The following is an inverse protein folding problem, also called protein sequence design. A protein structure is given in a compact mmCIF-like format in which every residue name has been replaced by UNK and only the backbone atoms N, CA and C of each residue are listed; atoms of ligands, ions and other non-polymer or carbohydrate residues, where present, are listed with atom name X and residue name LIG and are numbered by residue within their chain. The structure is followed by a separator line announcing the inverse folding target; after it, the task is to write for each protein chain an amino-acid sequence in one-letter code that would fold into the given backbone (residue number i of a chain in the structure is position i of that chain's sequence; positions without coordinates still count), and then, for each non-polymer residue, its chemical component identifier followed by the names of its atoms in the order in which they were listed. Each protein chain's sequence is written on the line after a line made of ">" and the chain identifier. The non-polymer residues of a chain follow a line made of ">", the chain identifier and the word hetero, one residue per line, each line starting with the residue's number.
data_IF_235926645762
#
_entry.id   IF_235926645762
#
_cell.length_a   1.000
_cell.length_b   1.000
_cell.length_c   1.000
_cell.angle_alpha   90.00
_cell.angle_beta   90.00
_cell.angle_gamma   90.00
#
_symmetry.space_group_name_H-M   'P 1'
#
loop_
_entity.id
_entity.type
_entity.pdbx_description
1 polymer ?
#
# COMPACT_ATOMS: atom_id res chain seq x y z
N UNK A 1 7.96 5.20 10.65
CA UNK A 1 7.36 3.84 11.05
C UNK A 1 5.73 4.01 10.42
N UNK A 2 5.10 5.25 10.63
CA UNK A 2 3.74 4.92 9.61
C UNK A 2 3.55 4.45 8.40
N UNK A 3 4.16 4.54 7.61
CA UNK A 3 4.46 3.90 6.12
C UNK A 3 4.80 2.48 6.47
N UNK A 4 5.54 1.75 6.83
CA UNK A 4 5.67 0.17 7.31
C UNK A 4 4.62 0.01 7.79
N UNK A 5 3.56 0.26 8.83
CA UNK A 5 2.82 0.21 9.27
C UNK A 5 1.43 -0.05 8.28
N UNK A 6 1.54 0.87 7.27
CA UNK A 6 0.23 0.97 6.21
C UNK A 6 0.97 -0.42 4.82
N UNK A 7 1.63 -0.91 4.99
CA UNK A 7 2.17 -1.98 3.94
C UNK A 7 1.70 -2.93 4.56
N UNK A 8 1.06 -3.61 6.05
CA UNK A 8 0.70 -4.54 6.42
C UNK A 8 -0.20 -4.55 6.28
N UNK A 9 -1.24 -3.11 6.10
CA UNK A 9 -2.70 -3.40 5.67
C UNK A 9 -3.11 -4.26 4.40
N UNK A 10 -1.99 -4.06 3.17
CA UNK A 10 -2.01 -4.86 2.36
C UNK A 10 -2.06 -6.45 2.92
N UNK A 11 -1.20 -7.28 3.45
CA UNK A 11 -1.08 -8.33 4.25
C UNK A 11 -2.59 -8.98 4.68
N UNK A 12 -3.07 -7.84 5.78
CA UNK A 12 -4.21 -8.71 6.60
C UNK A 12 -5.56 -8.40 5.66
N UNK A 13 -5.37 -7.27 4.33
CA UNK A 13 -7.13 -7.02 3.43
C UNK A 13 -6.89 -8.57 2.57
N UNK A 14 -5.65 -8.66 2.37
CA UNK A 14 -5.65 -9.95 1.22
C UNK A 14 -5.65 -10.78 1.81
N UNK A 15 -5.53 -11.25 2.76
CA UNK A 15 -5.54 -12.33 3.73
C UNK A 15 -7.15 -12.57 4.71
N UNK A 16 -7.91 -11.63 4.77
CA UNK A 16 -9.03 -11.08 4.63
C UNK A 16 -10.06 -11.72 3.32
N UNK A 17 -9.70 -11.27 2.32
CA UNK A 17 -10.29 -11.60 0.85
C UNK A 17 -9.71 -12.97 0.65
N UNK A 18 -8.78 -13.34 0.84
CA UNK A 18 -8.41 -15.02 0.59
C UNK A 18 -9.75 -16.19 1.22
N UNK A 19 -9.70 -15.70 2.45
CA UNK A 19 -10.44 -16.30 3.86
C UNK A 19 -11.90 -16.50 3.40
N UNK A 20 -12.61 -14.64 2.93
CA UNK A 20 -13.56 -15.04 2.10
C UNK A 20 -14.55 -16.18 1.16
N UNK A 21 -13.16 -15.77 0.06
CA UNK A 21 -12.93 -17.05 -0.64
C UNK A 21 -13.40 -18.73 -0.38
N UNK A 22 -12.55 -18.96 1.15
CA UNK A 22 -12.86 -20.38 1.34
C UNK A 22 -13.95 -20.05 2.09
N UNK A 23 -14.68 -19.67 3.26
CA UNK A 23 -15.72 -19.40 3.27
C UNK A 23 -17.03 -19.45 2.80
N UNK A 24 -17.21 -19.57 1.50
CA UNK A 24 -17.83 -19.49 0.42
C UNK A 24 -18.34 -18.17 0.23
N UNK A 25 -18.36 -17.11 0.91
CA UNK A 25 -19.08 -15.48 0.77
C UNK A 25 -18.59 -15.17 -1.16
N UNK A 26 -17.97 -15.67 -1.66
CA UNK A 26 -17.15 -15.40 -2.66
C UNK A 26 -17.79 -16.04 -4.12
N UNK A 27 -18.35 -17.52 -3.61
CA UNK A 27 -19.06 -18.16 -4.34
C UNK A 27 -20.71 -17.78 -4.87
N UNK A 28 -21.19 -17.05 -3.27
CA UNK A 28 -22.66 -16.43 -3.22
C UNK A 28 -22.45 -15.00 -3.63
N UNK A 29 -21.70 -14.55 -4.19
CA UNK A 29 -21.54 -13.28 -4.98
C UNK A 29 -21.21 -13.60 -6.41
N UNK A 30 -20.54 -14.78 -6.99
CA UNK A 30 -20.53 -15.15 -8.12
C UNK A 30 -22.30 -15.90 -8.75
N UNK A 31 -23.16 -16.72 -7.55
CA UNK A 31 -23.87 -17.05 -7.58
C UNK A 31 -24.62 -15.91 -7.61
N UNK A 32 -25.11 -15.16 -7.15
CA UNK A 32 -25.32 -13.47 -7.28
C UNK A 32 -25.72 -12.32 -8.77
N UNK A 33 -24.62 -13.40 -9.67
CA UNK A 33 -24.47 -13.03 -11.07
C UNK A 33 -23.71 -11.65 -10.50
N UNK A 34 -22.80 -10.93 -10.19
CA UNK A 34 -21.80 -10.14 -9.69
C UNK A 34 -20.49 -10.63 -10.26
N UNK A 35 -19.84 -9.59 -11.19
CA UNK A 35 -18.41 -9.41 -11.75
C UNK A 35 -17.24 -9.64 -10.61
N UNK A 36 -16.41 -10.47 -11.46
CA UNK A 36 -15.29 -10.78 -10.43
C UNK A 36 -15.04 -9.10 -10.30
N UNK A 37 -14.77 -8.36 -10.73
CA UNK A 37 -14.62 -6.67 -11.06
C UNK A 37 -14.92 -5.97 -9.62
N UNK A 38 -16.26 -6.45 -9.24
CA UNK A 38 -16.96 -5.76 -8.23
C UNK A 38 -16.26 -6.22 -7.07
N UNK A 39 -16.03 -7.44 -7.05
CA UNK A 39 -15.02 -7.77 -5.73
C UNK A 39 -13.32 -7.03 -5.70
N UNK A 40 -12.77 -7.66 -6.84
CA UNK A 40 -11.55 -7.28 -7.02
C UNK A 40 -11.51 -5.41 -6.68
N UNK A 41 -12.44 -4.69 -6.79
CA UNK A 41 -12.62 -3.16 -7.03
C UNK A 41 -12.87 -3.09 -5.79
N UNK A 42 -13.98 -4.20 -4.67
CA UNK A 42 -13.98 -3.81 -3.02
C UNK A 42 -12.67 -4.24 -2.30
N UNK A 43 -11.90 -5.17 -2.98
CA UNK A 43 -10.81 -5.30 -2.23
C UNK A 43 -9.70 -4.13 -1.95
N UNK A 44 -9.40 -3.87 -3.70
CA UNK A 44 -8.71 -2.21 -3.85
C UNK A 44 -9.29 -1.28 -2.89
N UNK A 45 -10.86 -0.71 -3.15
CA UNK A 45 -11.17 0.65 -2.35
C UNK A 45 -10.80 0.38 -0.48
N UNK A 46 -11.05 -1.13 -0.34
CA UNK A 46 -11.09 -1.64 0.95
C UNK A 46 -9.78 -0.44 1.66
N UNK A 47 -8.82 -1.54 1.50
CA UNK A 47 -7.10 -1.22 1.17
C UNK A 47 -6.74 0.13 1.11
N UNK A 48 -7.11 1.07 0.04
CA UNK A 48 -6.73 1.85 -0.10
C UNK A 48 -7.56 3.27 0.89
N UNK A 49 -9.06 2.92 1.31
CA UNK A 49 -9.67 3.69 2.86
C UNK A 49 -8.77 3.15 3.79
N UNK A 50 -8.60 1.78 3.96
CA UNK A 50 -7.95 1.74 5.18
C UNK A 50 -6.48 2.38 5.81
N UNK A 51 -5.63 2.04 4.71
CA UNK A 51 -4.61 2.55 4.91
C UNK A 51 -4.61 4.46 4.91
N UNK A 52 -5.39 4.78 3.76
CA UNK A 52 -5.77 6.45 4.24
C UNK A 52 -6.48 6.70 5.50
N UNK A 53 -6.84 6.27 6.08
CA UNK A 53 -7.74 6.78 7.55
C UNK A 53 -6.33 5.91 8.24
N UNK A 54 -5.77 5.13 8.61
CA UNK A 54 -4.83 4.64 9.30
C UNK A 54 -3.58 5.74 9.12
N UNK A 55 -3.28 6.46 8.39
CA UNK A 55 -2.45 7.40 7.83
C UNK A 55 -2.93 8.73 8.66
N UNK A 56 -4.20 9.33 8.41
CA UNK A 56 -4.79 9.75 8.89
C UNK A 56 -4.80 10.72 10.12
N UNK A 57 -5.08 9.01 11.07
CA UNK A 57 -5.38 9.05 12.39
C UNK A 57 -3.99 9.07 12.75
N UNK A 58 -2.54 8.46 12.60
CA UNK A 58 -1.58 8.50 13.14
C UNK A 58 -0.51 9.90 12.95
N UNK A 59 -1.32 11.34 12.22
CA UNK A 59 -0.24 11.57 11.51
C UNK A 59 -1.29 12.98 12.16
N UNK A 60 -2.56 12.79 12.35
CA UNK A 60 -3.73 13.47 13.17
C UNK A 60 -3.39 13.63 14.46
N UNK A 61 -2.79 13.00 15.28
CA UNK A 61 -2.62 12.50 16.48
C UNK A 61 -0.87 13.31 16.34
N UNK A 62 -0.23 12.96 15.43
CA UNK A 62 1.00 13.55 15.63
C UNK A 62 1.62 15.28 15.18
N UNK A 63 0.07 15.67 14.77
CA UNK A 63 -0.40 17.46 14.74
C UNK A 63 -0.95 17.61 16.07
N UNK A 64 -1.82 16.65 16.67
CA UNK A 64 -2.55 17.38 17.89
C UNK A 64 -1.70 17.46 19.21
N UNK A 65 -0.40 16.31 19.22
CA UNK A 65 0.07 15.52 20.50
C UNK A 65 1.47 16.52 20.40
N UNK A 66 2.15 16.47 19.24
CA UNK A 66 3.24 16.72 19.07
C UNK A 66 4.01 17.83 18.70
N UNK A 67 2.84 18.65 18.23
CA UNK A 67 2.72 20.07 17.45
C UNK A 67 3.06 19.69 16.37
N UNK A 68 3.44 18.88 15.03
CA UNK A 68 4.09 18.76 13.85
C UNK A 68 3.04 19.28 12.95
N UNK A 69 3.78 20.31 12.55
CA UNK A 69 2.81 21.58 11.19
C UNK A 69 3.47 20.91 9.94
N UNK A 70 2.41 20.87 9.35
CA UNK A 70 2.25 20.68 7.77
C UNK A 70 2.04 21.93 6.81
N UNK A 71 3.00 22.66 7.05
CA UNK A 71 2.85 23.66 5.74
C UNK A 71 2.00 23.82 4.23
N UNK A 72 2.48 23.11 3.43
CA UNK A 72 1.59 22.19 2.50
C UNK A 72 0.59 21.37 3.07
N UNK A 73 -0.65 21.17 3.27
CA UNK A 73 -1.67 20.83 3.43
C UNK A 73 -2.27 19.73 2.22
N UNK A 74 -1.74 20.19 0.90
CA UNK A 74 -2.33 19.52 -0.01
C UNK A 74 -1.30 19.05 -0.65
N UNK A 75 -0.04 19.15 -0.93
CA UNK A 75 0.64 18.12 -0.77
C UNK A 75 1.06 16.82 0.25
N UNK A 76 0.48 16.97 1.47
CA UNK A 76 0.29 16.00 2.87
C UNK A 76 -0.62 15.24 1.84
N UNK A 77 -1.84 15.62 1.63
CA UNK A 77 -3.46 14.73 1.22
C UNK A 77 -3.18 14.19 0.04
N UNK A 78 -1.80 14.36 -1.12
CA UNK A 78 -1.81 14.33 -2.66
C UNK A 78 -0.91 12.80 -2.04
N UNK A 79 0.31 12.69 -1.45
CA UNK A 79 1.26 11.84 -0.86
C UNK A 79 0.54 10.59 -0.06
N UNK A 80 -0.52 10.77 1.18
CA UNK A 80 -1.50 10.09 1.67
C UNK A 80 -1.96 9.04 0.76
N UNK A 81 -2.62 10.01 -0.26
CA UNK A 81 -3.73 9.20 -1.46
C UNK A 81 -2.84 8.28 -2.09
N UNK A 82 -2.01 8.74 -2.84
CA UNK A 82 -0.55 8.30 -3.88
C UNK A 82 -0.07 7.22 -3.02
N UNK A 83 0.16 7.21 -1.79
CA UNK A 83 0.68 6.01 -1.15
C UNK A 83 -0.41 4.80 -0.68
N UNK A 84 -1.46 5.34 -0.53
CA UNK A 84 -2.44 4.69 -0.62
C UNK A 84 -3.34 3.68 -1.73
N UNK A 85 -2.82 4.39 -2.24
CA UNK A 85 -3.20 3.56 -4.06
C UNK A 85 -1.88 2.83 -4.11
N UNK A 86 -0.61 2.79 -3.64
CA UNK A 86 0.44 2.11 -3.59
C UNK A 86 0.12 0.21 -2.53
N UNK A 87 -0.35 0.92 -1.62
CA UNK A 87 -0.70 -0.05 -1.07
C UNK A 87 -2.19 -0.72 -1.13
N UNK A 88 -3.07 0.25 -1.54
CA UNK A 88 -3.99 -1.34 -2.63
C UNK A 88 -3.92 -2.10 -3.41
N UNK A 89 -2.45 -1.36 -4.58
CA UNK A 89 -2.27 -2.25 -5.51
C UNK A 89 -1.89 -3.13 -5.28
N UNK A 90 -0.66 -3.39 -4.24
CA UNK A 90 0.07 -4.30 -3.25
C UNK A 90 -1.09 -5.36 -3.20
N UNK A 91 -1.96 -5.13 -2.45
CA UNK A 91 -3.33 -5.84 -1.78
C UNK A 91 -4.05 -6.49 -3.00
N UNK A 92 -4.36 -5.95 -4.35
CA UNK A 92 -5.32 -6.26 -4.85
C UNK A 92 -4.04 -7.34 -5.54
N UNK A 93 -2.84 -7.51 -5.50
CA UNK A 93 -1.74 -8.50 -6.05
C UNK A 93 -1.31 -9.56 -5.60
N UNK A 94 -1.36 -9.48 -4.21
CA UNK A 94 -1.55 -10.17 -2.94
C UNK A 94 -2.50 -11.46 -3.10
N UNK A 95 -3.89 -10.43 -3.28
CA UNK A 95 -5.31 -11.16 -3.40
C UNK A 95 -4.74 -12.03 -4.68
N UNK A 96 -4.80 -11.80 -5.74
CA UNK A 96 -4.70 -12.10 -7.03
C UNK A 96 -3.61 -13.64 -6.83
N UNK A 97 -2.41 -13.29 -5.94
CA UNK A 97 -1.55 -14.59 -6.23
C UNK A 97 -2.14 -15.64 -5.61
N UNK A 98 -2.75 -15.21 -3.84
CA UNK A 98 -2.91 -15.99 -2.91
C UNK A 98 -4.32 -16.85 -4.03
N UNK A 99 -5.23 -16.47 -4.26
CA UNK A 99 -6.28 -16.70 -5.03
C UNK A 99 -5.96 -18.06 -6.28
N UNK A 100 -4.89 -17.74 -6.68
CA UNK A 100 -4.54 -18.89 -7.56
C UNK A 100 -3.42 -19.39 -7.18
N UNK A 101 -2.65 -19.56 -6.04
CA UNK A 101 -1.92 -20.75 -5.57
C UNK A 101 -3.06 -21.14 -4.34
N UNK A 102 -4.12 -21.24 -4.25
CA UNK A 102 -5.00 -21.45 -3.11
C UNK A 102 -4.48 -21.56 -1.56
N UNK A 103 -3.66 -20.83 -1.57
CA UNK A 103 -2.90 -20.70 -0.15
C UNK A 103 -2.52 -19.17 0.77
N UNK A 104 -2.46 -18.99 1.82
CA UNK A 104 -2.02 -17.51 2.51
C UNK A 104 -0.52 -17.55 2.62
N UNK A 105 -0.26 -18.50 2.06
CA UNK A 105 1.73 -18.12 1.94
C UNK A 105 2.12 -17.02 1.00
N UNK A 106 1.53 -16.20 0.31
CA UNK A 106 2.21 -15.07 -0.42
C UNK A 106 1.89 -14.04 0.65
N UNK A 107 0.77 -13.55 1.29
CA UNK A 107 0.30 -12.76 2.08
C UNK A 107 1.00 -12.80 3.14
N UNK A 108 1.40 -14.09 4.04
CA UNK A 108 2.16 -14.45 5.22
C UNK A 108 3.60 -13.83 4.87
N UNK A 109 4.29 -14.47 3.60
CA UNK A 109 5.64 -13.79 3.33
C UNK A 109 5.96 -12.81 3.13
N UNK A 110 4.72 -11.54 2.51
CA UNK A 110 4.66 -10.42 2.84
C UNK A 110 4.76 -9.98 3.70
N UNK A 111 4.10 -9.60 4.87
CA UNK A 111 4.00 -9.08 5.95
C UNK A 111 5.41 -9.69 7.10
N UNK A 112 5.68 -11.23 6.62
CA UNK A 112 6.48 -11.42 7.86
C UNK A 112 8.02 -11.39 7.31
N UNK A 113 8.31 -11.05 6.00
CA UNK A 113 9.74 -11.08 5.75
C UNK A 113 9.77 -9.65 4.64
N UNK A 114 8.67 -9.73 3.67
CA UNK A 114 9.21 -8.37 2.79
C UNK A 114 8.74 -7.24 3.10
N UNK A 115 7.68 -7.07 3.86
CA UNK A 115 7.38 -5.54 4.69
C UNK A 115 9.01 -5.56 5.44
N UNK A 116 9.41 -6.31 6.48
CA UNK A 116 10.68 -6.22 6.96
C UNK A 116 11.89 -5.44 5.91
N UNK A 117 11.92 -6.54 5.00
CA UNK A 117 13.24 -6.07 3.98
C UNK A 117 12.26 -4.57 3.49
N UNK A 118 11.74 -4.52 3.05
CA UNK A 118 10.96 -2.70 2.56
C UNK A 118 11.51 -2.07 3.62
N UNK A 119 10.96 -2.18 4.85
CA UNK A 119 11.28 -1.17 6.27
C UNK A 119 12.33 -1.15 6.21
N UNK A 120 13.29 -1.56 6.00
CA UNK A 120 15.21 -1.75 6.07
C UNK A 120 15.54 -0.53 5.02
N UNK A 121 15.39 -0.94 3.76
CA UNK A 121 15.65 -0.51 2.23
C UNK A 121 15.03 0.85 2.35
N UNK A 122 13.84 1.08 2.47
CA UNK A 122 12.97 2.42 2.33
C UNK A 122 13.04 3.23 3.79
N UNK A 123 13.93 2.83 4.52
CA UNK A 123 14.50 3.75 6.10
C UNK A 123 13.62 3.74 6.86
N UNK A 124 12.47 2.84 7.22
CA UNK A 124 11.73 3.35 8.29
C UNK A 124 11.99 2.45 9.58
N UNK A 125 13.21 1.99 9.92
CA UNK A 125 13.68 1.48 10.54
C UNK A 125 15.13 2.56 11.05
N UNK A 126 16.00 3.02 10.37
CA UNK A 126 16.78 4.17 10.50
C UNK A 126 16.66 4.99 9.51
N UNK A 127 16.66 6.60 10.41
CA UNK A 127 16.74 7.69 9.39
C UNK A 127 17.96 7.40 8.51
N UNK A 128 17.61 8.03 7.05
CA UNK A 128 18.07 7.56 6.00
C UNK A 128 19.30 8.76 5.69
N UNK A 129 19.71 10.00 6.34
CA UNK A 129 20.41 10.77 6.75
C UNK A 129 21.59 10.25 7.60
N UNK A 130 23.08 10.25 6.69
CA UNK A 130 23.49 11.12 6.57
C UNK A 130 25.04 10.25 5.31
N UNK A 131 24.89 9.01 5.34
CA UNK A 131 26.24 9.04 4.73
C UNK A 131 26.11 8.04 3.67
N UNK A 132 25.00 7.16 3.45
CA UNK A 132 24.57 6.57 1.77
C UNK A 132 24.01 6.35 1.26
N UNK A 133 24.55 7.28 -0.38
CA UNK A 133 23.16 7.36 -0.70
C UNK A 133 22.94 6.40 -1.73
N UNK A 134 23.44 5.52 -1.72
CA UNK A 134 23.19 4.20 -2.67
C UNK A 134 21.82 3.86 -1.55
N UNK A 135 21.86 3.85 -0.20
CA UNK A 135 20.29 3.36 0.17
C UNK A 135 19.25 4.24 0.13
N UNK A 136 19.82 5.32 0.29
CA UNK A 136 18.90 6.39 -0.50
C UNK A 136 18.26 6.41 -1.63
N UNK A 137 19.06 6.63 -2.75
CA UNK A 137 18.41 5.62 -4.21
C UNK A 137 17.73 4.72 -4.31
N UNK A 138 18.01 2.99 -3.45
CA UNK A 138 17.44 2.12 -3.28
C UNK A 138 15.85 2.38 -3.10
N UNK A 139 16.00 3.30 -1.51
CA UNK A 139 14.78 3.00 -0.79
C UNK A 139 13.90 3.70 -1.53
N UNK A 140 14.01 4.78 -2.57
CA UNK A 140 13.45 5.90 -3.28
C UNK A 140 12.68 4.78 -3.92
N UNK A 141 12.99 4.07 -4.65
CA UNK A 141 12.03 3.03 -5.09
C UNK A 141 11.66 1.67 -4.55
N UNK A 142 11.25 2.26 -3.41
CA UNK A 142 10.00 1.57 -2.48
C UNK A 142 9.22 2.01 -2.54
N UNK A 143 7.80 1.94 -2.29
CA UNK A 143 6.72 2.73 -2.10
C UNK A 143 7.14 3.09 -0.56
N UNK A 144 7.05 2.51 0.00
CA UNK A 144 8.03 3.08 2.23
C UNK A 144 8.94 3.94 2.15
N UNK A 145 9.77 4.01 1.01
CA UNK A 145 10.81 4.73 0.92
C UNK A 145 10.38 6.17 0.33
N UNK A 146 9.88 5.86 -1.03
CA UNK A 146 9.15 7.24 -1.52
C UNK A 146 8.28 8.28 -0.64
N UNK A 147 7.39 7.15 0.41
CA UNK A 147 6.52 8.31 0.91
C UNK A 147 6.95 8.65 2.09
N UNK A 148 8.02 8.05 2.62
CA UNK A 148 8.42 8.17 3.49
C UNK A 148 9.31 9.67 3.39
N UNK A 149 10.54 9.64 2.39
CA UNK A 149 11.15 10.65 1.62
C UNK A 149 9.79 11.55 1.77
N UNK A 150 8.94 12.02 1.04
CA UNK A 150 8.12 12.64 0.40
C UNK A 150 7.26 13.71 1.62
N UNK A 151 6.92 12.53 2.82
CA UNK A 151 6.53 13.25 4.03
C UNK A 151 7.57 14.03 4.72
N UNK A 152 9.08 13.70 5.04
CA UNK A 152 10.08 14.32 5.67
C UNK A 152 10.60 15.44 4.43
N UNK A 153 10.27 15.64 3.56
CA UNK A 153 10.37 16.95 2.33
C UNK A 153 9.71 17.89 2.80
N UNK A 154 8.22 17.50 3.00
CA UNK A 154 7.02 18.90 3.36
C UNK A 154 7.14 18.82 4.88
N UNK A 155 7.86 18.10 5.84
CA UNK A 155 7.99 18.49 7.33
C UNK A 155 9.10 19.04 7.28
N UNK A 156 10.43 19.19 5.93
CA UNK A 156 11.08 20.15 6.12
C UNK A 156 11.00 21.46 5.58
N UNK A 157 9.41 22.24 4.89
CA UNK A 157 9.24 23.15 4.02
C UNK A 157 9.66 22.93 3.00
N UNK A 158 9.63 21.78 2.38
CA UNK A 158 10.46 21.70 1.01
C UNK A 158 9.17 21.84 -0.01
N UNK A 159 9.14 22.68 -1.59
CA UNK A 159 8.16 23.05 -2.25
C UNK A 159 7.54 21.65 -2.97
N UNK A 160 6.26 21.56 -3.12
CA UNK A 160 6.20 20.09 -3.59
C UNK A 160 6.73 20.01 -5.43
N UNK A 161 7.06 20.86 -5.68
CA UNK A 161 7.96 20.56 -7.20
C UNK A 161 9.04 19.19 -6.82
N UNK A 162 9.69 19.38 -5.77
CA UNK A 162 10.67 18.80 -5.27
C UNK A 162 10.02 16.95 -4.93
N UNK A 163 8.79 17.05 -4.27
CA UNK A 163 8.20 16.09 -4.01
C UNK A 163 7.57 15.26 -4.92
N UNK A 164 7.26 16.13 -6.38
CA UNK A 164 6.50 15.31 -7.25
C UNK A 164 6.68 14.33 -7.84
N UNK A 165 8.37 13.81 -8.10
CA UNK A 165 9.08 12.70 -8.48
C UNK A 165 8.47 11.49 -7.22
N UNK A 166 8.03 11.42 -6.14
CA UNK A 166 7.71 10.67 -5.16
C UNK A 166 6.58 10.26 -5.42
N UNK A 167 5.39 11.03 -5.33
CA UNK A 167 4.06 10.98 -5.96
C UNK A 167 3.76 10.36 -7.16
N UNK A 168 4.34 10.97 -8.31
CA UNK A 168 4.37 9.95 -9.52
C UNK A 168 4.94 8.77 -9.16
N UNK A 169 5.87 8.43 -8.81
CA UNK A 169 6.50 6.71 -8.58
C UNK A 169 5.65 6.24 -7.67
N UNK A 170 4.86 6.76 -6.48
CA UNK A 170 3.63 5.67 -5.98
C UNK A 170 2.63 5.76 -6.64
N UNK A 171 2.21 6.58 -7.92
CA UNK A 171 1.34 6.47 -8.53
C UNK A 171 1.34 5.61 -9.64
N UNK A 172 2.51 5.53 -10.16
CA UNK A 172 2.63 4.65 -11.02
C UNK A 172 2.69 3.37 -10.65
N UNK A 173 3.68 3.19 -9.62
CA UNK A 173 4.11 1.58 -8.54
C UNK A 173 2.65 0.89 -8.26
N UNK A 174 1.50 1.95 -7.70
CA UNK A 174 0.22 1.31 -7.48
C UNK A 174 -0.70 1.19 -8.86
N UNK A 175 -0.43 1.39 -9.70
CA UNK A 175 -0.95 1.17 -10.91
C UNK A 175 -0.66 0.29 -11.68
N UNK A 176 0.94 0.32 -11.88
CA UNK A 176 1.26 -0.83 -11.89
C UNK A 176 0.98 -2.45 -11.52
N UNK A 177 0.81 -2.22 -10.15
CA UNK A 177 0.78 -3.28 -9.26
C UNK A 177 -0.82 -3.83 -9.38
N UNK A 178 -1.83 -2.77 -9.74
CA UNK A 178 -2.99 -2.74 -10.06
C UNK A 178 -3.49 -3.63 -11.47
N UNK A 179 -2.48 -3.25 -12.09
CA UNK A 179 -2.33 -3.75 -13.63
C UNK A 179 -2.19 -5.79 -13.44
N UNK A 180 -1.17 -5.62 -12.92
CA UNK A 180 -0.48 -6.97 -12.69
C UNK A 180 -1.49 -7.74 -12.34
N UNK A 181 -2.14 -7.49 -11.11
CA UNK A 181 -3.10 -7.74 -10.33
C UNK A 181 -4.62 -8.41 -11.02
N UNK A 182 -4.89 -7.68 -12.08
CA UNK A 182 -5.92 -7.79 -12.68
C UNK A 182 -5.79 -8.87 -14.20
N UNK A 183 -4.42 -8.66 -14.66
CA UNK A 183 -3.93 -9.93 -15.22
C UNK A 183 -3.95 -11.17 -14.74
N UNK A 184 -3.21 -11.08 -13.34
CA UNK A 184 -3.09 -12.36 -13.18
C UNK A 184 -4.74 -12.72 -12.18
N UNK A 185 -5.24 -12.16 -12.24
CA UNK A 185 -6.78 -12.24 -11.35
C UNK A 185 -7.56 -13.95 -11.95
N UNK A 186 -7.76 -14.90 -11.27
CA UNK A 186 -8.44 -15.72 -11.78
C UNK A 186 -9.26 -15.58 -12.75
N UNK A 187 -9.73 -16.69 -13.70
CA UNK A 187 -11.22 -16.26 -14.79
C UNK A 187 -12.14 -17.36 -13.81
N UNK A 188 -13.58 -16.48 -14.06
CA UNK A 188 -14.80 -17.04 -13.07
C UNK A 188 -14.97 -18.49 -12.99
N UNK A 189 -14.20 -19.47 -13.81
CA UNK A 189 -14.45 -21.26 -13.96
C UNK A 189 -12.82 -21.57 -12.80
N UNK A 190 -11.94 -20.60 -12.82
CA UNK A 190 -11.10 -21.61 -11.88
C UNK A 190 -10.79 -20.72 -10.34
N UNK A 191 -11.71 -20.27 -10.13
CA UNK A 191 -12.00 -19.38 -8.81
C UNK A 191 -12.96 -20.24 -7.45
N UNK A 192 -13.52 -21.16 -8.25
CA UNK A 192 -14.50 -22.48 -7.30
C UNK A 192 -13.35 -23.38 -6.75
#
# INVERSE_FOLDING_TARGET
>A
MAVMNALFVASTIGLIAFREKQSFVFARIILANMSKWTYFTGVLCSAVIFSLIQLLVIYGFAWLIFDVSWDDLTAFILITIAFSISVGGITVLLTAISYRMHSETVTNLFSSVIVSILALVGGSFFPIGENVQVIELIGNFTPNGSGMSAYLAILRGESIGKIGNHIIFLSVFGFAMIMIAAMTFPKRGRMV
#
